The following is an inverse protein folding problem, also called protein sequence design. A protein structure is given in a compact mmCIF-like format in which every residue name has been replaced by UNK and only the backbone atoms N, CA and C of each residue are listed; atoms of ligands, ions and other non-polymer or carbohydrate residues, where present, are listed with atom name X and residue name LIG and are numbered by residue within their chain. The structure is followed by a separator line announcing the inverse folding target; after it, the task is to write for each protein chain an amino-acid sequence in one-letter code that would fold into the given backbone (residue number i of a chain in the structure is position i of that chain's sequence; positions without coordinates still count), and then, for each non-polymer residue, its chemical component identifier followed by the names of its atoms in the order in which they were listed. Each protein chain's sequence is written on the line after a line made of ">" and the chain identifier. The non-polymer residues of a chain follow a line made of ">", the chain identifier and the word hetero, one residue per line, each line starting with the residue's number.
data_IF_700108543567
#
_entry.id   IF_700108543567
#
_cell.length_a   1.000
_cell.length_b   1.000
_cell.length_c   1.000
_cell.angle_alpha   90.00
_cell.angle_beta   90.00
_cell.angle_gamma   90.00
#
_symmetry.space_group_name_H-M   'P 1'
#
loop_
_entity.id
_entity.type
_entity.pdbx_description
1 polymer ?
#
# COMPACT_ATOMS: atom_id res chain seq x y z
N UNK A 1 4.14 42.46 -18.24
CA UNK A 1 5.39 42.61 -16.66
C UNK A 1 4.36 41.96 -15.43
N UNK A 2 4.66 40.93 -15.02
CA UNK A 2 4.26 40.47 -14.13
C UNK A 2 4.77 39.04 -13.14
N UNK A 3 6.18 39.30 -13.28
CA UNK A 3 6.90 38.32 -12.85
C UNK A 3 8.62 38.22 -11.78
N UNK A 4 7.52 39.58 -10.80
CA UNK A 4 8.43 40.12 -9.66
C UNK A 4 7.87 39.70 -8.61
N UNK A 5 6.37 38.98 -8.15
CA UNK A 5 6.01 39.15 -6.99
C UNK A 5 6.59 37.60 -6.17
N UNK A 6 6.57 36.63 -7.51
CA UNK A 6 6.56 34.88 -6.72
C UNK A 6 7.88 34.54 -5.98
N UNK A 7 9.07 35.58 -6.59
CA UNK A 7 10.16 34.95 -6.31
C UNK A 7 10.61 35.77 -4.63
N UNK A 8 10.44 36.92 -4.13
CA UNK A 8 10.43 37.38 -2.90
C UNK A 8 9.91 36.63 -1.56
N UNK A 9 8.88 35.81 -1.49
CA UNK A 9 8.18 35.00 -0.54
C UNK A 9 9.43 33.68 -0.49
N UNK A 10 9.52 33.67 -1.43
CA UNK A 10 10.30 32.10 -1.68
C UNK A 10 11.82 32.16 -0.53
N UNK A 11 12.13 33.26 -1.03
CA UNK A 11 13.69 33.44 -0.29
C UNK A 11 13.81 33.87 1.14
N UNK A 12 12.39 34.73 1.65
CA UNK A 12 12.22 34.94 2.87
C UNK A 12 12.09 33.55 3.98
N UNK A 13 11.02 32.33 3.19
CA UNK A 13 11.26 31.27 3.39
C UNK A 13 12.51 30.32 3.90
N UNK A 14 13.32 30.40 2.97
CA UNK A 14 14.49 29.68 3.01
C UNK A 14 14.95 30.22 4.31
N UNK A 15 15.51 31.64 4.47
CA UNK A 15 16.37 31.85 5.32
C UNK A 15 16.13 31.76 6.95
N UNK A 16 14.06 31.38 7.03
CA UNK A 16 13.63 31.24 8.35
C UNK A 16 14.09 29.52 8.86
N UNK A 17 13.65 28.73 7.83
CA UNK A 17 14.55 27.03 8.19
C UNK A 17 15.38 26.90 8.70
N UNK A 18 16.61 27.65 8.10
CA UNK A 18 18.46 27.99 8.20
C UNK A 18 18.51 28.15 9.76
N UNK A 19 17.92 28.45 10.06
CA UNK A 19 18.03 29.24 12.07
C UNK A 19 17.78 28.54 12.98
N UNK A 20 16.94 27.48 12.80
CA UNK A 20 16.41 26.39 13.09
C UNK A 20 16.93 24.94 13.35
N UNK A 21 17.67 24.68 12.60
CA UNK A 21 18.82 23.12 12.11
C UNK A 21 19.24 23.46 13.10
N UNK A 22 19.77 24.36 14.32
CA UNK A 22 21.31 24.79 14.90
C UNK A 22 21.49 24.33 16.32
N UNK A 23 20.25 24.11 17.00
CA UNK A 23 19.87 23.70 18.51
C UNK A 23 19.91 21.90 18.74
N UNK A 24 19.58 21.32 17.92
CA UNK A 24 19.42 19.84 18.62
C UNK A 24 20.72 18.35 18.60
N UNK A 25 21.58 19.05 19.34
CA UNK A 25 22.84 18.10 19.47
C UNK A 25 23.07 18.34 20.99
N UNK A 26 22.76 17.48 21.77
CA UNK A 26 22.58 17.28 22.83
C UNK A 26 21.83 16.34 23.70
N UNK A 27 22.01 14.89 23.59
CA UNK A 27 21.91 13.66 24.79
C UNK A 27 22.77 12.45 24.11
N UNK A 28 23.69 12.53 24.58
CA UNK A 28 24.73 11.19 24.50
C UNK A 28 23.94 10.29 26.22
N UNK A 29 23.95 8.97 25.72
CA UNK A 29 23.23 8.03 26.16
C UNK A 29 23.57 6.46 26.11
N UNK A 30 24.51 5.78 26.77
CA UNK A 30 25.02 4.29 26.91
C UNK A 30 24.21 3.24 27.13
N UNK A 31 24.74 1.94 26.73
CA UNK A 31 24.82 0.66 27.41
C UNK A 31 23.88 -0.38 26.49
N UNK A 32 24.64 -1.43 25.96
CA UNK A 32 25.05 -2.48 26.12
C UNK A 32 24.03 -3.23 27.79
N UNK A 33 24.27 -4.55 27.57
CA UNK A 33 24.60 -5.91 27.10
C UNK A 33 23.32 -7.00 27.37
N UNK A 34 22.90 -8.06 26.67
CA UNK A 34 23.03 -9.34 26.80
C UNK A 34 22.53 -10.26 28.52
N UNK A 35 21.51 -10.96 27.87
CA UNK A 35 21.94 -12.27 28.82
C UNK A 35 20.76 -13.45 28.37
N UNK A 36 21.34 -14.31 27.60
CA UNK A 36 21.62 -15.48 27.08
C UNK A 36 20.69 -16.55 28.30
N UNK A 37 19.78 -17.45 27.89
CA UNK A 37 20.09 -18.75 27.95
C UNK A 37 18.95 -20.17 27.79
N UNK A 38 19.73 -20.86 26.93
CA UNK A 38 19.18 -21.86 26.36
C UNK A 38 17.83 -23.24 27.14
N UNK A 39 17.62 -23.67 26.59
CA UNK A 39 17.30 -25.20 26.94
C UNK A 39 16.88 -26.17 25.66
N UNK A 40 17.50 -27.07 25.18
CA UNK A 40 17.13 -28.02 23.95
C UNK A 40 16.26 -28.96 24.61
N UNK A 41 15.51 -29.53 23.34
CA UNK A 41 15.76 -31.26 23.51
C UNK A 41 15.26 -31.82 21.71
N UNK A 42 15.63 -32.40 21.12
CA UNK A 42 15.62 -33.25 20.22
C UNK A 42 14.68 -34.72 19.86
N UNK A 43 14.25 -34.14 18.88
CA UNK A 43 13.69 -35.26 19.01
C UNK A 43 12.91 -35.44 16.85
N UNK A 44 13.72 -36.36 16.25
CA UNK A 44 13.36 -36.77 15.07
C UNK A 44 12.90 -37.55 14.87
N UNK A 45 11.72 -37.80 13.68
CA UNK A 45 11.68 -38.98 13.04
C UNK A 45 10.90 -38.67 11.59
N UNK A 46 11.95 -38.72 10.63
CA UNK A 46 11.27 -39.28 9.28
C UNK A 46 10.53 -40.46 8.92
N UNK A 47 9.45 -41.26 8.06
CA UNK A 47 9.79 -41.75 7.04
C UNK A 47 8.89 -41.80 5.92
N UNK A 48 9.93 -41.68 4.57
CA UNK A 48 9.11 -41.67 3.56
C UNK A 48 7.67 -42.48 3.26
N UNK A 49 7.05 -42.52 2.43
CA UNK A 49 6.67 -43.38 1.40
C UNK A 49 5.37 -42.86 0.12
N UNK A 50 5.96 -42.51 -0.82
CA UNK A 50 4.88 -42.60 -2.39
C UNK A 50 3.79 -43.48 -2.59
N UNK A 51 2.54 -43.00 -2.87
CA UNK A 51 1.92 -43.51 -4.30
C UNK A 51 0.86 -42.48 -4.89
N UNK A 52 0.41 -41.97 -5.82
CA UNK A 52 -0.48 -41.78 -7.06
C UNK A 52 -2.14 -42.59 -6.28
N UNK A 53 -3.36 -41.80 -6.46
CA UNK A 53 -3.61 -40.94 -7.95
C UNK A 53 -4.92 -40.54 -7.17
N UNK A 54 -5.84 -39.35 -7.91
CA UNK A 54 -7.11 -39.63 -8.43
C UNK A 54 -7.30 -37.79 -8.35
N UNK A 55 -7.66 -37.63 -9.44
CA UNK A 55 -8.20 -36.22 -10.03
C UNK A 55 -10.25 -36.11 -9.64
N UNK A 56 -10.60 -35.01 -8.70
CA UNK A 56 -11.62 -34.75 -8.59
C UNK A 56 -11.65 -33.20 -8.08
N UNK A 57 -12.07 -32.64 -9.15
CA UNK A 57 -12.39 -30.94 -9.00
C UNK A 57 -13.58 -30.69 -8.15
N UNK A 58 -13.58 -30.21 -7.56
CA UNK A 58 -14.04 -29.18 -6.32
C UNK A 58 -13.46 -28.16 -5.72
N UNK A 59 -14.58 -26.99 -6.55
CA UNK A 59 -14.73 -25.50 -6.28
C UNK A 59 -15.50 -25.19 -4.49
N UNK A 60 -14.48 -24.99 -3.94
CA UNK A 60 -15.45 -24.57 -2.80
C UNK A 60 -16.25 -23.38 -3.02
N UNK A 61 -17.47 -23.47 -3.19
CA UNK A 61 -18.42 -22.66 -2.90
C UNK A 61 -17.97 -21.74 -1.65
N UNK A 62 -17.44 -20.82 -1.63
CA UNK A 62 -17.82 -19.58 -0.68
C UNK A 62 -19.00 -19.02 0.11
N UNK A 63 -19.99 -20.36 0.76
CA UNK A 63 -20.43 -19.88 1.94
C UNK A 63 -20.11 -19.24 2.76
N UNK A 64 -20.30 -17.54 2.83
CA UNK A 64 -19.39 -16.57 3.54
C UNK A 64 -20.94 -16.43 4.15
N UNK A 65 -20.63 -16.81 5.76
CA UNK A 65 -22.15 -16.15 6.66
C UNK A 65 -22.15 -14.60 6.66
N UNK A 66 -23.73 -14.29 6.16
CA UNK A 66 -23.74 -13.31 6.34
C UNK A 66 -23.36 -12.19 7.66
N UNK A 67 -22.75 -11.47 7.80
CA UNK A 67 -22.68 -10.83 9.16
C UNK A 67 -23.30 -8.97 8.89
N UNK A 68 -24.62 -9.56 9.44
CA UNK A 68 -25.41 -8.04 9.60
C UNK A 68 -24.71 -6.99 10.48
N UNK A 69 -24.45 -6.01 9.77
CA UNK A 69 -23.76 -4.91 10.04
C UNK A 69 -23.31 -3.91 8.69
N UNK A 70 -23.54 -3.69 7.49
CA UNK A 70 -23.57 -3.11 6.79
C UNK A 70 -24.34 -1.88 6.72
N UNK A 71 -23.23 -0.62 7.14
CA UNK A 71 -23.92 0.64 7.63
C UNK A 71 -23.86 0.70 5.55
N UNK A 72 -24.56 1.48 5.38
CA UNK A 72 -25.10 1.95 3.75
C UNK A 72 -24.08 2.88 3.16
N UNK A 73 -22.89 2.56 2.46
CA UNK A 73 -22.04 3.28 2.01
C UNK A 73 -22.42 3.95 0.82
N UNK A 74 -22.73 5.35 0.92
CA UNK A 74 -23.42 6.05 0.21
C UNK A 74 -22.57 6.60 -1.02
N UNK A 75 -21.30 6.38 -1.26
CA UNK A 75 -20.51 6.37 -2.14
C UNK A 75 -20.64 5.58 -3.74
N UNK A 76 -20.23 5.74 -4.81
CA UNK A 76 -19.86 4.98 -5.56
C UNK A 76 -19.06 3.90 -5.74
N UNK A 77 -19.42 2.44 -5.48
CA UNK A 77 -18.56 1.48 -5.07
C UNK A 77 -17.10 1.48 -6.15
N UNK A 78 -15.83 1.06 -5.82
CA UNK A 78 -14.45 0.78 -6.91
C UNK A 78 -14.50 -0.10 -6.30
N UNK A 79 -13.66 -0.91 -7.45
CA UNK A 79 -12.85 -2.28 -7.02
C UNK A 79 -11.65 -2.43 -8.04
N UNK A 80 -10.47 -2.19 -7.47
CA UNK A 80 -9.04 -2.52 -8.08
C UNK A 80 -8.66 -1.15 -8.94
N UNK A 81 -8.77 -0.40 -8.48
CA UNK A 81 -8.62 1.26 -8.83
C UNK A 81 -6.57 1.98 -8.29
N UNK A 82 -6.29 1.62 -9.74
CA UNK A 82 -4.97 1.72 -9.38
C UNK A 82 -4.04 3.17 -8.99
N UNK A 83 -3.12 3.04 -8.17
CA UNK A 83 -2.91 4.57 -7.62
C UNK A 83 -1.21 4.09 -6.92
N UNK A 84 -0.75 5.50 -7.39
CA UNK A 84 0.50 5.19 -6.90
C UNK A 84 0.37 6.22 -5.49
N UNK A 85 0.79 5.79 -4.10
CA UNK A 85 0.97 6.33 -2.69
C UNK A 85 1.58 7.59 -2.90
N UNK A 86 1.11 8.97 -2.99
CA UNK A 86 1.87 10.18 -2.62
C UNK A 86 2.37 9.92 -0.82
N UNK A 87 1.98 10.78 -0.09
CA UNK A 87 2.13 11.00 1.00
C UNK A 87 1.28 10.26 1.86
N UNK A 88 1.76 9.08 3.46
CA UNK A 88 1.29 8.26 4.19
C UNK A 88 0.82 8.93 5.32
N UNK A 89 -0.27 9.25 5.68
CA UNK A 89 -0.55 9.90 7.52
C UNK A 89 -1.06 8.38 7.78
N UNK A 90 -1.40 8.35 9.39
CA UNK A 90 -2.11 7.71 10.10
C UNK A 90 -3.46 7.65 9.56
N UNK A 91 -4.18 6.47 9.00
CA UNK A 91 -5.32 6.55 8.92
C UNK A 91 -5.59 6.61 7.34
N UNK A 92 -4.92 7.11 6.51
CA UNK A 92 -4.93 7.64 5.63
C UNK A 92 -3.85 7.77 4.70
N UNK A 93 -3.89 7.70 3.18
CA UNK A 93 -2.39 8.24 2.17
C UNK A 93 -3.09 9.23 1.61
N UNK A 94 -2.31 10.13 0.72
CA UNK A 94 -2.54 10.52 -0.97
C UNK A 94 -2.45 9.74 -1.99
N UNK A 95 -3.30 9.99 -2.89
CA UNK A 95 -3.00 8.87 -4.14
C UNK A 95 -2.81 9.81 -5.35
N UNK A 96 -2.25 9.10 -6.17
CA UNK A 96 -2.24 9.61 -7.52
C UNK A 96 -2.79 8.55 -8.20
N UNK A 97 -3.97 9.09 -8.96
CA UNK A 97 -4.71 7.87 -10.03
C UNK A 97 -4.31 7.41 -11.14
N UNK A 98 -3.89 6.35 -11.60
CA UNK A 98 -2.63 5.71 -12.60
C UNK A 98 -4.12 5.72 -13.39
N UNK A 99 -4.03 6.10 -14.83
CA UNK A 99 -5.20 6.09 -15.83
C UNK A 99 -4.77 5.15 -16.84
N UNK A 100 -5.62 3.97 -17.13
CA UNK A 100 -4.86 3.00 -18.47
C UNK A 100 -5.63 3.65 -19.07
N UNK A 101 -5.13 3.95 -20.50
CA UNK A 101 -5.50 4.01 -21.63
C UNK A 101 -5.51 2.80 -22.22
N UNK A 102 -7.17 2.80 -22.87
CA UNK A 102 -7.05 1.82 -23.67
C UNK A 102 -6.54 1.70 -24.87
N UNK A 103 -5.41 1.99 -25.53
CA UNK A 103 -4.80 1.70 -26.88
C UNK A 103 -5.38 0.97 -28.12
N UNK A 104 -6.66 0.40 -27.64
CA UNK A 104 -7.13 -0.35 -28.72
C UNK A 104 -5.92 -1.89 -28.83
N UNK A 105 -6.29 -2.24 -29.92
CA UNK A 105 -5.68 -3.59 -30.12
C UNK A 105 -4.33 -3.88 -29.72
N UNK A 106 -3.73 -2.52 -29.56
CA UNK A 106 -2.35 -2.33 -28.89
C UNK A 106 -1.78 -2.99 -27.80
N UNK A 107 -2.95 -3.24 -27.06
CA UNK A 107 -2.89 -3.14 -25.12
C UNK A 107 -3.32 -2.03 -24.38
N UNK A 108 -3.60 -2.65 -23.83
CA UNK A 108 -3.70 -1.17 -22.52
C UNK A 108 -2.56 -0.49 -22.07
N UNK A 109 -1.74 0.52 -22.02
CA UNK A 109 -0.89 1.22 -20.89
C UNK A 109 -1.44 2.00 -19.97
N UNK A 110 -0.73 1.69 -19.24
CA UNK A 110 -0.87 2.55 -17.64
C UNK A 110 0.04 4.14 -17.98
N UNK A 111 -0.64 5.26 -17.98
CA UNK A 111 -0.23 6.13 -18.28
C UNK A 111 -0.04 7.37 -16.54
N UNK A 112 0.58 7.72 -15.93
CA UNK A 112 0.68 8.73 -15.24
C UNK A 112 0.88 9.42 -16.06
N UNK A 113 0.62 10.63 -16.10
CA UNK A 113 1.25 12.40 -16.25
C UNK A 113 0.89 12.54 -15.21
N UNK A 114 1.84 13.55 -14.10
CA UNK A 114 1.64 13.79 -13.44
C UNK A 114 1.46 15.43 -13.25
N UNK A 115 1.18 16.06 -14.15
CA UNK A 115 0.64 17.63 -14.41
C UNK A 115 -1.13 17.04 -14.28
N UNK A 116 -1.81 15.75 -14.82
CA UNK A 116 -3.23 15.54 -14.94
C UNK A 116 -3.38 14.48 -13.72
N UNK A 117 -2.91 13.74 -13.38
CA UNK A 117 -3.00 13.14 -12.36
C UNK A 117 -4.01 13.43 -11.36
N UNK A 118 -5.62 12.78 -11.26
CA UNK A 118 -6.12 13.33 -10.00
C UNK A 118 -5.69 12.68 -8.90
N UNK A 119 -5.20 13.46 -8.17
CA UNK A 119 -5.31 13.32 -6.13
C UNK A 119 -6.39 13.25 -6.00
N UNK A 120 -6.49 11.81 -4.86
CA UNK A 120 -7.35 11.58 -3.86
C UNK A 120 -6.67 11.03 -3.15
N UNK A 121 -7.02 11.23 -1.96
CA UNK A 121 -7.23 10.66 -0.59
C UNK A 121 -7.94 9.57 0.27
N UNK A 122 -7.24 8.24 -0.19
CA UNK A 122 -7.59 7.19 0.91
C UNK A 122 -7.67 6.95 2.08
N UNK A 123 -8.78 6.90 2.56
CA UNK A 123 -8.93 6.38 3.78
C UNK A 123 -9.05 5.00 4.19
N UNK A 124 -8.72 4.46 5.38
CA UNK A 124 -8.67 3.28 5.65
C UNK A 124 -9.10 3.21 6.91
N UNK A 125 -9.28 2.06 7.64
CA UNK A 125 -10.05 1.70 9.07
C UNK A 125 -9.57 0.49 9.35
N UNK A 126 -9.81 0.56 10.98
CA UNK A 126 -9.32 -1.33 10.85
C UNK A 126 -9.82 -2.44 10.55
N UNK A 127 -11.23 -2.31 9.88
CA UNK A 127 -11.65 -2.84 9.23
C UNK A 127 -11.40 -3.16 7.29
N UNK A 128 -10.15 -2.43 7.09
CA UNK A 128 -9.57 -2.25 6.23
C UNK A 128 -8.48 -3.36 5.99
N UNK A 129 -8.66 -4.19 5.02
CA UNK A 129 -7.73 -5.20 4.64
C UNK A 129 -7.19 -4.79 3.95
N UNK A 130 -5.77 -5.50 4.19
CA UNK A 130 -4.32 -5.39 3.87
C UNK A 130 -3.64 -6.32 3.07
N UNK A 131 -3.43 -6.16 1.96
CA UNK A 131 -2.88 -7.57 1.62
C UNK A 131 -1.20 -6.90 0.86
N UNK A 132 -0.33 -7.72 0.46
CA UNK A 132 0.94 -7.43 -0.04
C UNK A 132 1.15 -8.17 -1.43
N UNK A 133 0.73 -7.82 -2.57
CA UNK A 133 1.08 -8.65 -3.55
C UNK A 133 2.79 -8.67 -4.32
N UNK A 134 3.40 -9.75 -4.15
CA UNK A 134 4.92 -9.60 -4.61
C UNK A 134 4.80 -10.15 -6.03
N UNK A 135 5.95 -9.28 -6.84
CA UNK A 135 6.16 -10.33 -7.83
C UNK A 135 7.85 -9.82 -8.43
N UNK A 136 8.07 -10.69 -9.23
CA UNK A 136 9.45 -10.40 -9.68
C UNK A 136 9.95 -10.65 -11.74
N UNK A 137 8.34 -10.63 -11.95
CA UNK A 137 8.58 -10.87 -13.00
C UNK A 137 7.27 -9.95 -13.66
N UNK A 138 7.25 -8.47 -12.92
CA UNK A 138 6.40 -7.41 -13.40
C UNK A 138 4.84 -7.88 -13.53
N UNK A 139 4.35 -8.78 -12.81
CA UNK A 139 3.10 -9.26 -12.33
C UNK A 139 2.84 -10.82 -13.90
N UNK A 140 3.60 -11.07 -13.88
CA UNK A 140 3.52 -11.93 -14.95
C UNK A 140 2.80 -13.51 -13.90
N UNK A 141 3.56 -13.26 -13.00
CA UNK A 141 3.46 -14.46 -11.69
C UNK A 141 3.38 -13.57 -10.19
N UNK A 142 2.70 -13.65 -9.09
CA UNK A 142 2.43 -13.18 -8.04
C UNK A 142 2.32 -14.28 -6.67
N UNK A 143 2.68 -13.58 -5.57
CA UNK A 143 2.31 -14.10 -4.34
C UNK A 143 1.81 -13.71 -3.69
N UNK A 144 0.11 -13.49 -3.22
CA UNK A 144 -0.62 -12.53 -2.06
C UNK A 144 0.12 -13.04 -0.58
N UNK A 145 0.36 -11.95 0.06
CA UNK A 145 0.61 -12.02 1.55
C UNK A 145 -0.50 -11.47 2.38
N UNK A 146 -1.03 -11.88 3.69
CA UNK A 146 -1.48 -10.21 4.48
C UNK A 146 -0.30 -9.59 4.55
N UNK A 147 -0.76 -8.15 4.93
CA UNK A 147 -0.21 -6.75 4.87
C UNK A 147 -0.90 -6.23 6.12
N UNK A 148 -0.66 -5.11 6.31
CA UNK A 148 -0.54 -3.74 7.08
C UNK A 148 -0.88 -2.06 6.39
N UNK A 149 -1.04 -1.31 7.22
CA UNK A 149 -0.88 -0.40 7.21
C UNK A 149 0.50 0.72 6.90
N UNK A 150 1.48 0.02 8.19
CA UNK A 150 2.58 0.23 8.10
C UNK A 150 3.54 -0.59 6.55
N UNK A 151 2.95 -0.89 5.71
CA UNK A 151 3.62 -1.38 4.67
C UNK A 151 3.26 -0.54 3.28
N UNK A 152 2.57 0.51 3.68
CA UNK A 152 2.41 1.70 2.71
C UNK A 152 3.78 2.48 2.23
N UNK A 153 4.08 2.87 1.54
CA UNK A 153 5.63 3.48 1.36
C UNK A 153 5.44 4.49 -0.09
N UNK A 154 5.38 6.03 0.15
CA UNK A 154 5.60 6.85 -0.61
C UNK A 154 6.36 6.30 -1.96
N UNK A 155 5.74 6.01 -3.22
CA UNK A 155 5.74 5.52 -4.65
C UNK A 155 5.90 4.55 -5.13
N UNK A 156 5.21 3.43 -4.19
CA UNK A 156 4.76 2.33 -4.16
C UNK A 156 2.91 2.48 -5.12
N UNK A 157 2.97 1.39 -5.97
CA UNK A 157 1.39 1.25 -6.30
C UNK A 157 0.83 0.22 -5.53
N UNK A 158 -0.56 0.64 -5.53
CA UNK A 158 -1.67 0.14 -5.04
C UNK A 158 -3.09 -0.08 -5.64
N UNK A 159 -3.64 -1.54 -5.83
CA UNK A 159 -5.06 -1.82 -5.94
C UNK A 159 -5.88 -0.87 -4.81
N UNK A 160 -6.79 -0.14 -5.21
CA UNK A 160 -7.88 0.07 -4.31
C UNK A 160 -9.36 -0.20 -4.04
N UNK A 161 -9.94 -0.71 -3.39
CA UNK A 161 -11.46 -1.02 -3.18
C UNK A 161 -11.91 -0.61 -2.28
N UNK A 162 -12.98 -0.19 -2.64
CA UNK A 162 -14.12 0.44 -1.48
C UNK A 162 -14.94 1.40 -2.16
N UNK A 163 -15.48 2.85 -1.31
CA UNK A 163 -16.56 3.19 -1.99
C UNK A 163 -15.79 4.87 -2.08
N UNK A 164 -16.34 5.23 -2.69
CA UNK A 164 -16.18 6.82 -3.80
C UNK A 164 -16.83 7.93 -3.36
N UNK A 165 -16.32 8.95 -2.88
CA UNK A 165 -17.02 10.05 -2.53
C UNK A 165 -16.30 11.19 -2.99
N UNK A 166 -16.66 12.02 -4.07
CA UNK A 166 -15.68 12.87 -4.85
C UNK A 166 -14.46 12.24 -4.90
N UNK A 167 -13.22 12.69 -4.15
CA UNK A 167 -11.51 12.93 -4.10
C UNK A 167 -11.11 12.01 -2.73
N UNK A 168 -12.66 11.34 -2.19
CA UNK A 168 -11.88 10.77 -1.22
C UNK A 168 -12.43 9.33 -1.46
N UNK A 169 -11.61 8.75 -0.86
CA UNK A 169 -12.36 6.52 -0.97
C UNK A 169 -12.47 5.92 0.27
N UNK A 170 -13.14 5.81 0.58
CA UNK A 170 -13.15 5.14 2.19
C UNK A 170 -12.68 3.26 1.47
N UNK A 171 -11.76 3.07 1.87
CA UNK A 171 -11.08 1.88 1.32
C UNK A 171 -11.44 0.45 2.39
N UNK A 172 -11.76 -0.48 1.75
CA UNK A 172 -12.46 -1.36 2.60
C UNK A 172 -11.07 -2.51 2.18
N UNK A 173 -10.28 -2.56 1.25
CA UNK A 173 -9.30 -3.32 0.68
C UNK A 173 -8.21 -2.70 -0.33
N UNK A 174 -7.15 -2.72 0.51
CA UNK A 174 -5.60 -2.11 -0.17
C UNK A 174 -5.10 -2.81 -0.33
N UNK A 175 -4.50 -2.95 -1.49
CA UNK A 175 -3.72 -4.45 -2.14
C UNK A 175 -1.79 -3.79 -2.58
N UNK A 176 -1.19 -3.92 -1.90
CA UNK A 176 0.38 -3.00 -2.13
C UNK A 176 1.04 -4.20 -3.09
N UNK A 177 1.53 -3.20 -4.23
CA UNK A 177 2.67 -4.25 -5.08
C UNK A 177 3.85 -3.74 -4.48
N UNK A 178 4.44 -4.79 -4.76
CA UNK A 178 6.02 -5.26 -4.28
C UNK A 178 6.95 -6.20 -5.40
N UNK A 179 7.60 -5.45 -6.42
CA UNK A 179 7.91 -5.70 -7.53
C UNK A 179 9.14 -6.18 -7.59
N UNK A 180 9.95 -6.51 -6.25
CA UNK A 180 11.18 -7.13 -5.88
C UNK A 180 12.52 -6.31 -6.18
N UNK A 181 12.58 -5.07 -6.58
CA UNK A 181 13.72 -4.02 -6.25
C UNK A 181 15.09 -3.99 -6.03
#
# INVERSE_FOLDING_TARGET
>A
MANEGKNRNRRLCVMAVAAFLALLLVACGSGKEDSTKDTDTQGASKPEKKTEDTQAGQTPDSDNPKIAGETESTGTPINGLSVEIGEVLEGSFTGKEIQTDDQGDAGQVAVLDPEEAKQLEIVFTEQTTFTVRSSTDMGATHTDTPGSSADLASGRQTEVSGTRDGDTIHASSVMIMDFGN
#
